data_IF_608932400558
#
_entry.id   IF_608932400558
#
_cell.length_a   1.000
_cell.length_b   1.000
_cell.length_c   1.000
_cell.angle_alpha   90.00
_cell.angle_beta   90.00
_cell.angle_gamma   90.00
#
_symmetry.space_group_name_H-M   'P 1'
#
loop_
_entity.id
_entity.type
_entity.pdbx_description
1 polymer ?
#
# COMPACT_ATOMS: atom_id res chain seq x y z
N UNK A 1 8.74 4.08 -19.40
CA UNK A 1 8.49 3.36 -20.60
C UNK A 1 9.17 1.77 -20.35
N UNK A 2 7.88 0.62 -20.78
CA UNK A 2 8.06 -0.79 -20.83
C UNK A 2 8.33 -1.34 -21.94
N UNK A 3 9.38 -2.19 -21.83
CA UNK A 3 9.56 -2.92 -23.42
C UNK A 3 7.88 -3.26 -24.15
N UNK A 4 6.52 -3.12 -23.78
CA UNK A 4 5.27 -3.55 -24.24
C UNK A 4 4.51 -2.16 -24.52
N UNK A 5 4.92 -1.08 -23.77
CA UNK A 5 4.63 0.59 -23.74
C UNK A 5 5.29 1.35 -22.84
N UNK A 6 4.26 2.46 -23.10
CA UNK A 6 4.32 3.22 -21.89
C UNK A 6 3.28 3.44 -20.72
N UNK A 7 3.16 3.35 -19.48
CA UNK A 7 2.39 3.45 -18.74
C UNK A 7 2.72 5.06 -18.12
N UNK A 8 1.47 5.67 -17.95
CA UNK A 8 1.27 7.09 -17.46
C UNK A 8 0.39 7.07 -16.35
N UNK A 9 0.53 7.17 -14.78
CA UNK A 9 -0.02 7.34 -13.69
C UNK A 9 -0.16 8.78 -13.78
N UNK A 10 -1.41 9.29 -13.67
CA UNK A 10 -2.15 10.07 -13.49
C UNK A 10 -2.57 10.95 -11.89
N UNK A 11 -3.01 9.39 -11.14
CA UNK A 11 -3.64 9.86 -9.85
C UNK A 11 -3.60 8.44 -9.43
N UNK A 12 -3.00 8.74 -8.04
CA UNK A 12 -2.85 7.20 -7.35
C UNK A 12 -3.74 7.13 -5.51
N UNK A 13 -4.88 6.82 -5.08
CA UNK A 13 -5.20 6.86 -3.84
C UNK A 13 -5.40 5.10 -3.22
N UNK A 14 -4.91 5.45 -1.71
CA UNK A 14 -4.73 4.28 -0.94
C UNK A 14 -5.63 4.46 0.10
N UNK A 15 -6.21 4.00 0.56
CA UNK A 15 -7.06 3.70 1.90
C UNK A 15 -5.67 2.71 2.87
N UNK A 16 -5.30 3.81 3.93
CA UNK A 16 -4.47 3.22 4.41
C UNK A 16 -5.15 2.93 5.84
N UNK A 17 -4.49 1.70 6.33
CA UNK A 17 -5.03 1.06 7.24
C UNK A 17 -4.97 1.59 8.99
N UNK A 18 -3.59 1.88 8.57
CA UNK A 18 -2.81 2.31 9.83
C UNK A 18 -1.70 3.39 9.70
N UNK A 19 -0.96 3.54 10.39
CA UNK A 19 0.06 4.40 10.66
C UNK A 19 0.69 4.02 12.34
N UNK A 20 1.86 3.53 12.51
CA UNK A 20 2.05 3.34 13.86
C UNK A 20 3.86 3.70 14.13
N UNK A 21 3.60 3.84 15.28
CA UNK A 21 5.22 4.48 15.87
C UNK A 21 5.29 3.36 17.27
N UNK A 22 6.07 2.64 17.32
CA UNK A 22 6.38 1.85 18.58
C UNK A 22 7.67 2.10 19.17
N UNK A 23 7.40 2.27 20.56
CA UNK A 23 8.76 2.53 21.26
C UNK A 23 9.40 1.24 21.52
N UNK A 24 10.25 1.08 22.84
CA UNK A 24 10.79 0.13 23.44
C UNK A 24 10.28 -0.57 24.08
N UNK A 25 9.12 -0.37 25.34
CA UNK A 25 7.94 -0.84 25.74
C UNK A 25 6.55 -0.36 25.22
N UNK A 26 5.62 -1.31 25.67
CA UNK A 26 4.50 -1.66 25.06
C UNK A 26 3.47 -0.34 25.68
N UNK A 27 4.01 0.44 26.80
CA UNK A 27 3.39 1.91 26.84
C UNK A 27 3.76 2.48 25.97
N UNK A 28 4.61 2.91 24.64
CA UNK A 28 5.18 3.54 23.82
C UNK A 28 4.28 3.45 22.95
N UNK A 29 3.20 3.13 22.40
CA UNK A 29 2.53 2.70 21.19
C UNK A 29 2.03 4.44 20.92
N UNK A 30 2.05 4.68 19.32
CA UNK A 30 1.06 5.43 18.85
C UNK A 30 0.76 5.20 17.57
N UNK A 31 -0.73 4.54 17.18
CA UNK A 31 -1.43 4.37 16.08
C UNK A 31 -2.53 5.37 15.88
N UNK A 32 -2.39 5.23 14.06
CA UNK A 32 -3.72 6.48 13.66
C UNK A 32 -4.52 5.39 13.10
N UNK A 33 -5.65 5.57 13.10
CA UNK A 33 -6.99 4.52 12.48
C UNK A 33 -6.73 5.66 10.77
N UNK A 34 -7.39 4.69 10.44
CA UNK A 34 -7.41 4.49 8.85
C UNK A 34 -7.77 5.64 7.97
N UNK A 35 -7.39 6.49 6.82
CA UNK A 35 -7.40 7.52 6.24
C UNK A 35 -7.22 6.97 4.57
N UNK A 36 -8.14 8.25 3.97
CA UNK A 36 -7.25 8.15 2.26
C UNK A 36 -6.11 9.18 2.08
N UNK A 37 -5.20 8.55 1.17
CA UNK A 37 -3.96 9.08 1.03
C UNK A 37 -3.82 9.44 -0.35
N UNK A 38 -3.86 10.62 -0.66
CA UNK A 38 -3.62 11.17 -2.22
C UNK A 38 -1.96 10.68 -2.44
N UNK A 39 -1.48 10.08 -3.47
CA UNK A 39 -0.19 9.98 -3.43
C UNK A 39 0.41 10.72 -4.40
N UNK A 40 0.85 11.55 -4.02
CA UNK A 40 1.75 12.43 -4.63
C UNK A 40 3.00 11.68 -5.64
N UNK A 41 2.47 11.56 -7.36
CA UNK A 41 3.21 11.05 -8.02
C UNK A 41 4.66 11.87 -8.54
N UNK A 42 4.82 13.02 -7.95
CA UNK A 42 6.24 14.20 -8.15
C UNK A 42 6.88 13.41 -7.46
N UNK A 43 6.99 12.89 -6.14
CA UNK A 43 7.77 12.41 -5.41
C UNK A 43 7.55 11.27 -5.00
N UNK A 44 9.03 10.37 -4.58
CA UNK A 44 8.42 8.82 -3.81
C UNK A 44 8.55 9.15 -2.40
N UNK A 45 8.82 10.28 -1.80
CA UNK A 45 8.85 10.65 -0.65
C UNK A 45 6.87 11.36 -0.44
N UNK A 46 6.82 10.05 0.74
CA UNK A 46 5.37 10.62 1.65
C UNK A 46 5.26 10.83 2.74
N UNK A 47 4.94 12.03 2.93
CA UNK A 47 4.86 12.34 4.61
C UNK A 47 3.78 12.00 5.44
N UNK A 48 4.04 11.39 6.12
CA UNK A 48 2.95 10.99 7.52
C UNK A 48 2.66 11.76 8.59
N UNK A 49 1.80 12.97 8.03
CA UNK A 49 1.28 13.96 9.13
C UNK A 49 0.29 13.75 10.06
N UNK A 50 -0.53 12.73 9.61
CA UNK A 50 -0.81 11.88 11.24
C UNK A 50 0.05 11.05 11.96
N UNK A 51 1.22 11.02 11.79
CA UNK A 51 2.16 10.31 12.75
C UNK A 51 2.94 11.49 13.40
N UNK A 52 2.55 13.09 13.34
CA UNK A 52 3.14 13.97 13.98
C UNK A 52 1.90 14.55 15.15
N UNK A 53 0.92 13.69 15.14
CA UNK A 53 0.31 13.63 16.68
C UNK A 53 0.88 12.91 17.92
N UNK A 54 1.82 12.20 17.28
CA UNK A 54 2.40 11.25 18.66
C UNK A 54 2.79 11.85 19.54
N UNK A 55 2.20 11.35 20.88
CA UNK A 55 2.54 11.98 22.31
C UNK A 55 4.12 12.02 22.60
N UNK A 56 4.52 12.79 23.98
CA UNK A 56 5.66 12.84 24.06
C UNK A 56 6.16 10.96 24.20
N UNK A 57 7.29 11.06 23.57
CA UNK A 57 8.15 9.58 23.80
C UNK A 57 8.76 9.34 22.67
N UNK A 58 9.66 8.13 22.76
CA UNK A 58 10.89 7.81 22.48
C UNK A 58 10.43 6.72 21.47
N UNK A 59 10.18 6.12 20.32
CA UNK A 59 10.04 5.73 18.89
C UNK A 59 10.76 5.11 17.95
N UNK A 60 11.19 3.40 18.36
CA UNK A 60 12.00 2.86 17.66
C UNK A 60 11.57 2.65 16.20
N UNK A 61 10.11 2.50 16.10
CA UNK A 61 9.77 1.55 14.74
C UNK A 61 8.82 2.76 14.20
N UNK A 62 8.43 2.30 13.02
CA UNK A 62 7.60 3.35 11.97
C UNK A 62 6.83 2.29 11.24
N UNK A 63 5.40 2.28 11.25
CA UNK A 63 4.77 1.35 10.65
C UNK A 63 3.77 2.29 9.50
N UNK A 64 3.53 1.66 8.00
CA UNK A 64 2.32 1.88 7.55
C UNK A 64 1.98 0.91 6.63
N UNK A 65 0.41 1.28 6.67
CA UNK A 65 -0.23 -0.52 6.01
C UNK A 65 -1.08 0.40 5.39
N UNK A 66 -1.27 -0.37 4.55
CA UNK A 66 -2.50 -0.11 2.72
C UNK A 66 -3.01 -1.43 2.78
N UNK A 67 -4.39 -1.77 3.64
CA UNK A 67 -5.22 -3.04 3.08
C UNK A 67 -6.55 -2.85 3.31
N UNK A 68 -7.33 -3.69 2.78
CA UNK A 68 -8.75 -3.51 2.55
C UNK A 68 -9.00 -3.59 4.38
N UNK A 69 -10.19 -2.47 4.64
CA UNK A 69 -10.72 -2.79 5.92
C UNK A 69 -12.20 -3.08 6.22
N UNK A 70 -12.51 -4.44 5.23
CA UNK A 70 -12.78 -5.14 5.28
C UNK A 70 -12.95 -5.87 6.73
N UNK A 71 -13.98 -5.57 7.71
CA UNK A 71 -14.70 -6.00 8.92
C UNK A 71 -14.47 -7.76 8.65
N UNK A 72 -14.11 -8.31 9.05
CA UNK A 72 -14.43 -10.21 8.69
C UNK A 72 -15.82 -10.06 9.91
N UNK A 73 -16.95 -10.75 8.55
CA UNK A 73 -18.06 -10.84 9.23
C UNK A 73 -18.26 -11.80 10.55
N UNK A 74 -17.40 -12.59 10.81
CA UNK A 74 -17.32 -13.44 11.81
C UNK A 74 -16.65 -13.16 13.44
N UNK A 75 -16.65 -11.96 13.50
CA UNK A 75 -16.59 -11.33 14.62
C UNK A 75 -17.75 -10.65 15.45
N UNK A 76 -18.50 -11.32 16.26
CA UNK A 76 -19.47 -9.90 16.31
C UNK A 76 -19.39 -9.32 18.13
N UNK A 77 -18.22 -9.41 17.83
CA UNK A 77 -17.64 -7.76 19.49
C UNK A 77 -16.59 -6.93 18.90
N UNK A 78 -16.38 -7.21 17.91
CA UNK A 78 -15.72 -5.70 17.40
C UNK A 78 -16.16 -4.69 16.36
N UNK A 79 -17.39 -5.00 15.74
CA UNK A 79 -18.45 -4.70 14.73
C UNK A 79 -18.65 -3.54 14.83
N UNK A 80 -18.66 -2.33 16.07
CA UNK A 80 -19.60 -0.92 15.91
C UNK A 80 -18.48 -0.07 16.02
N UNK A 81 -17.33 -0.24 16.80
CA UNK A 81 -16.36 0.96 16.11
C UNK A 81 -15.53 1.14 14.94
N UNK A 82 -15.06 0.16 14.23
CA UNK A 82 -13.97 -0.52 13.45
C UNK A 82 -15.10 -0.41 12.14
N UNK A 83 -16.21 -0.72 11.80
CA UNK A 83 -17.32 -0.81 11.12
C UNK A 83 -17.88 0.86 10.47
N UNK A 84 -18.43 1.39 11.78
CA UNK A 84 -18.54 2.76 11.85
C UNK A 84 -17.30 3.96 11.16
N UNK A 85 -15.80 3.65 11.35
CA UNK A 85 -14.74 4.24 10.41
C UNK A 85 -14.49 3.62 8.95
N UNK A 86 -14.71 2.41 8.85
CA UNK A 86 -14.45 2.08 7.33
C UNK A 86 -15.50 2.73 6.53
N UNK A 87 -17.03 3.01 7.35
CA UNK A 87 -17.91 3.65 6.23
C UNK A 87 -17.20 5.05 5.57
N UNK A 88 -17.04 5.71 6.52
CA UNK A 88 -16.63 7.25 6.75
C UNK A 88 -15.05 7.43 5.76
N UNK A 89 -14.46 6.14 5.81
CA UNK A 89 -13.27 6.37 4.77
C UNK A 89 -13.68 6.23 3.76
N UNK A 90 -14.75 5.06 3.66
CA UNK A 90 -15.20 4.61 2.31
C UNK A 90 -16.16 6.09 1.24
N UNK A 91 -16.76 6.54 1.94
CA UNK A 91 -17.09 7.65 1.78
C UNK A 91 -16.07 8.82 1.18
N UNK A 92 -15.35 8.84 1.88
CA UNK A 92 -14.13 10.01 1.48
C UNK A 92 -13.83 9.01 0.03
N UNK A 93 -13.29 8.38 0.42
CA UNK A 93 -13.11 7.48 -1.01
C UNK A 93 -13.68 7.53 -2.16
N UNK A 94 -15.11 7.47 -1.98
CA UNK A 94 -16.08 8.04 -3.08
C UNK A 94 -16.14 9.23 -3.47
N UNK A 95 -15.97 10.65 -2.64
CA UNK A 95 -15.68 11.82 -3.29
C UNK A 95 -14.79 11.60 -4.22
N UNK A 96 -14.18 11.36 -4.19
CA UNK A 96 -13.02 11.16 -5.18
C UNK A 96 -13.25 10.21 -6.81
N UNK A 97 -13.72 9.20 -5.94
CA UNK A 97 -14.12 7.77 -6.98
C UNK A 97 -15.17 7.19 -6.58
N UNK A 98 -16.64 7.37 -7.43
CA UNK A 98 -18.15 7.43 -6.71
C UNK A 98 -18.19 6.45 -7.25
N UNK A 99 -17.48 5.07 -7.74
CA UNK A 99 -17.76 3.69 -7.83
C UNK A 99 -16.27 3.10 -7.54
N UNK A 100 -16.03 3.72 -6.57
CA UNK A 100 -14.64 3.18 -5.11
C UNK A 100 -15.32 1.64 -4.82
N UNK A 101 -15.28 0.66 -5.20
CA UNK A 101 -15.53 -0.89 -4.70
C UNK A 101 -15.18 -0.83 -3.34
N UNK A 102 -16.04 -1.84 -2.41
CA UNK A 102 -16.02 -1.78 -0.76
C UNK A 102 -14.75 -2.64 -0.34
N UNK A 103 -14.26 -3.77 -1.44
CA UNK A 103 -13.20 -4.40 -1.24
C UNK A 103 -11.43 -4.02 -1.80
N UNK A 104 -11.87 -2.52 -2.21
CA UNK A 104 -10.75 -2.01 -2.92
C UNK A 104 -9.40 -1.02 -2.02
N UNK A 105 -8.63 -0.80 -1.55
CA UNK A 105 -7.67 -0.60 -1.28
C UNK A 105 -6.99 0.72 -1.66
N UNK A 106 -7.14 0.25 -2.94
CA UNK A 106 -6.07 1.53 -3.56
C UNK A 106 -7.10 1.16 -5.44
N UNK A 107 -6.98 2.87 -5.75
CA UNK A 107 -7.49 2.75 -7.06
C UNK A 107 -6.20 3.50 -7.59
N UNK A 108 -5.64 3.32 -9.35
CA UNK A 108 -4.67 4.06 -10.27
C UNK A 108 -5.46 4.29 -11.60
N UNK A 109 -5.49 5.48 -11.76
CA UNK A 109 -5.88 6.11 -12.94
C UNK A 109 -4.74 6.79 -13.98
N UNK A 110 -4.70 6.91 -15.29
CA UNK A 110 -3.74 7.08 -15.87
C UNK A 110 -4.18 6.56 -17.12
N UNK A 111 -2.91 6.50 -18.62
CA UNK A 111 -3.35 6.17 -19.92
C UNK A 111 -2.24 5.12 -20.19
N UNK A 112 -2.18 3.79 -20.58
CA UNK A 112 -1.67 3.21 -21.68
C UNK A 112 -0.98 3.19 -23.18
N UNK A 113 0.03 3.29 -23.65
CA UNK A 113 0.19 3.60 -24.83
C UNK A 113 0.89 2.25 -25.31
N UNK A 114 0.63 1.11 -25.45
CA UNK A 114 0.99 0.21 -26.17
C UNK A 114 1.93 0.81 -27.48
N UNK A 115 3.10 0.02 -27.66
CA UNK A 115 4.02 0.13 -28.87
C UNK A 115 3.16 0.14 -30.11
N UNK A 116 3.49 1.68 -30.86
CA UNK A 116 3.27 2.20 -32.41
C UNK A 116 1.29 1.79 -32.24
N UNK A 117 0.85 1.83 -30.78
CA UNK A 117 -0.42 1.88 -30.47
C UNK A 117 -1.24 3.42 -29.86
N UNK A 118 -2.49 3.57 -30.03
CA UNK A 118 -2.91 5.12 -29.86
C UNK A 118 -3.07 4.68 -27.94
N UNK A 119 -3.04 5.85 -27.35
CA UNK A 119 -3.24 6.09 -26.07
C UNK A 119 -4.75 5.50 -25.60
N UNK A 120 -4.59 4.42 -23.99
CA UNK A 120 -5.80 3.57 -23.40
C UNK A 120 -5.39 4.25 -22.17
N UNK A 121 -6.75 5.12 -21.87
CA UNK A 121 -7.02 5.82 -20.28
C UNK A 121 -7.69 4.37 -19.57
N UNK A 122 -7.25 4.35 -18.48
CA UNK A 122 -7.25 3.61 -17.01
C UNK A 122 -7.77 4.05 -15.52
N UNK A 123 -8.98 3.46 -15.50
CA UNK A 123 -9.15 3.56 -13.78
C UNK A 123 -9.40 2.16 -13.64
N UNK A 124 -8.33 1.71 -12.89
CA UNK A 124 -7.92 0.42 -11.69
C UNK A 124 -8.37 0.54 -10.72
N UNK A 125 -8.84 -0.24 -9.85
CA UNK A 125 -9.12 -0.57 -8.76
C UNK A 125 -8.44 -1.67 -8.06
N UNK A 126 -7.95 -1.89 -7.11
CA UNK A 126 -7.53 -3.05 -6.50
C UNK A 126 -7.17 -3.15 -5.18
N UNK A 127 -7.46 -4.58 -4.89
CA UNK A 127 -7.14 -5.11 -3.17
C UNK A 127 -5.22 -5.19 -3.20
N UNK A 128 -4.82 -4.03 -2.36
CA UNK A 128 -3.79 -4.10 -2.55
C UNK A 128 -3.11 -3.82 -0.82
N UNK A 129 -2.18 -4.84 -0.65
CA UNK A 129 -1.58 -5.05 0.83
C UNK A 129 0.02 -4.01 0.25
N UNK A 130 0.33 -3.03 1.22
CA UNK A 130 1.68 -2.49 1.03
C UNK A 130 1.21 -2.34 2.73
N UNK A 131 2.60 -2.63 3.22
CA UNK A 131 3.65 -2.34 4.80
C UNK A 131 4.97 -1.86 4.05
N UNK A 132 5.11 -0.77 4.89
CA UNK A 132 6.56 -0.48 4.91
C UNK A 132 6.88 0.04 6.90
N UNK A 133 7.22 -1.50 7.05
CA UNK A 133 7.97 -1.09 8.84
C UNK A 133 9.52 -0.68 8.48
N UNK A 134 9.46 0.29 9.36
CA UNK A 134 11.29 1.25 9.23
C UNK A 134 11.59 1.11 10.87
N UNK A 135 12.86 0.62 10.96
CA UNK A 135 13.80 1.01 12.28
C UNK A 135 14.19 2.36 12.67
N UNK A 136 13.91 3.32 13.28
CA UNK A 136 14.19 4.34 13.69
C UNK A 136 15.89 4.27 14.35
N UNK A 137 16.81 4.67 13.64
CA UNK A 137 17.97 5.14 14.32
C UNK A 137 18.77 5.94 13.41
N UNK A 138 18.68 7.02 14.68
CA UNK A 138 18.22 6.89 16.16
C UNK A 138 16.95 7.18 16.28
N UNK A 139 16.68 6.87 17.11
CA UNK A 139 14.75 6.69 17.53
C UNK A 139 14.13 8.27 17.73
N UNK A 140 13.14 8.42 17.33
CA UNK A 140 12.44 9.49 17.21
C UNK A 140 11.78 9.66 18.79
N UNK A 141 12.44 10.90 18.57
CA UNK A 141 12.08 11.84 19.93
C UNK A 141 11.45 12.83 19.83
N UNK A 142 9.78 12.72 20.09
CA UNK A 142 8.79 13.30 20.47
C UNK A 142 8.97 14.26 21.68
N UNK A 143 8.90 15.72 21.47
CA UNK A 143 8.71 16.59 22.91
C UNK A 143 8.03 17.40 22.66
N UNK A 144 7.33 17.99 24.01
CA UNK A 144 6.43 18.81 24.15
C UNK A 144 6.58 20.25 23.30
N UNK A 145 7.70 20.42 23.16
CA UNK A 145 7.96 21.63 21.88
C UNK A 145 7.54 20.99 20.66
N UNK A 146 6.68 19.40 19.78
CA UNK A 146 6.47 18.97 18.87
C UNK A 146 7.55 18.22 18.07
N UNK A 147 7.12 17.43 17.25
CA UNK A 147 8.49 16.44 16.86
C UNK A 147 9.28 17.49 15.56
N UNK A 148 10.55 17.37 15.86
CA UNK A 148 11.28 18.16 15.25
C UNK A 148 11.38 17.65 13.69
N UNK A 149 10.56 16.57 13.11
CA UNK A 149 11.06 16.03 12.03
C UNK A 149 9.56 15.78 11.17
N UNK A 150 9.75 15.90 9.86
CA UNK A 150 8.25 15.03 9.09
C UNK A 150 8.81 13.57 8.89
N UNK A 151 8.16 12.73 9.69
CA UNK A 151 8.05 11.34 8.98
C UNK A 151 7.92 11.38 7.77
N UNK A 152 8.66 11.02 6.99
CA UNK A 152 8.65 9.92 5.60
C UNK A 152 8.59 8.71 5.36
N UNK A 153 7.84 8.02 4.23
CA UNK A 153 7.95 7.04 3.98
C UNK A 153 8.41 6.94 2.60
N UNK A 154 9.10 5.82 1.91
CA UNK A 154 9.45 5.52 0.56
C UNK A 154 8.43 4.37 -0.57
N UNK A 155 7.58 5.15 -1.18
CA UNK A 155 6.65 4.67 -1.71
C UNK A 155 7.21 4.75 -3.43
N UNK A 156 7.22 3.72 -4.30
CA UNK A 156 7.54 3.97 -5.90
C UNK A 156 6.76 3.32 -7.20
N UNK A 157 5.28 3.76 -6.85
CA UNK A 157 4.37 3.59 -7.48
C UNK A 157 4.62 3.39 -9.50
N UNK A 158 5.90 3.98 -10.02
CA UNK A 158 6.45 3.83 -10.85
C UNK A 158 6.79 2.15 -11.01
N UNK A 159 7.08 1.78 -9.93
CA UNK A 159 7.90 0.27 -10.12
C UNK A 159 6.44 -0.73 -9.29
N UNK A 160 5.65 -0.09 -8.73
CA UNK A 160 4.62 -1.26 -8.56
C UNK A 160 3.76 -2.07 -9.97
N UNK A 161 3.69 -1.76 -11.35
CA UNK A 161 3.28 -1.95 -12.35
C UNK A 161 4.08 -2.27 -13.36
N UNK A 162 5.72 -2.57 -12.80
CA UNK A 162 6.76 -2.71 -13.59
C UNK A 162 7.44 -4.31 -13.64
N UNK A 163 7.40 -5.58 -14.13
CA UNK A 163 7.67 -6.53 -14.21
C UNK A 163 9.71 -6.56 -14.56
N UNK A 164 10.32 -7.87 -13.58
CA UNK A 164 11.70 -7.69 -13.88
C UNK A 164 12.18 -7.57 -15.40
N UNK A 165 11.58 -7.93 -16.22
CA UNK A 165 11.88 -8.17 -17.62
C UNK A 165 11.83 -6.57 -18.20
N UNK A 166 11.44 -5.50 -17.56
CA UNK A 166 11.03 -4.37 -18.18
C UNK A 166 9.79 -3.71 -18.87
N UNK A 167 8.64 -4.90 -18.93
CA UNK A 167 7.91 -4.38 -19.32
C UNK A 167 6.55 -3.89 -18.61
N UNK A 168 5.73 -2.81 -18.80
CA UNK A 168 4.60 -2.40 -17.68
C UNK A 168 3.22 -3.09 -17.59
N UNK A 169 2.87 -3.07 -16.84
CA UNK A 169 1.10 -3.73 -16.47
C UNK A 169 1.00 -2.77 -17.44
N UNK A 170 -0.16 -3.34 -18.74
CA UNK A 170 -1.30 -2.76 -19.05
C UNK A 170 -2.71 -2.91 -18.55
N UNK A 171 -2.83 -1.33 -17.30
CA UNK A 171 -4.18 -1.09 -16.84
C UNK A 171 -5.42 -1.47 -17.58
N UNK A 172 -4.82 -0.92 -18.66
CA UNK A 172 -6.43 -1.13 -19.45
C UNK A 172 -7.00 -2.12 -19.68
N UNK A 173 -6.57 -2.95 -19.70
CA UNK A 173 -7.00 -4.54 -20.13
C UNK A 173 -7.62 -5.07 -18.81
N UNK A 174 -7.38 -4.85 -17.73
CA UNK A 174 -8.73 -5.46 -16.82
C UNK A 174 -9.87 -5.58 -16.33
N UNK A 175 -10.02 -6.69 -16.17
CA UNK A 175 -11.25 -7.38 -16.76
C UNK A 175 -12.01 -7.03 -15.08
N UNK A 176 -13.03 -5.82 -15.69
CA UNK A 176 -14.04 -5.68 -14.32
C UNK A 176 -14.78 -6.52 -14.88
N UNK A 177 -15.16 -7.18 -15.82
CA UNK A 177 -17.09 -8.31 -15.59
C UNK A 177 -16.47 -9.14 -15.09
N UNK A 178 -15.24 -9.69 -14.94
CA UNK A 178 -14.39 -11.24 -14.00
C UNK A 178 -15.02 -10.34 -12.85
N UNK A 179 -14.60 -9.09 -12.20
CA UNK A 179 -14.94 -8.34 -10.96
C UNK A 179 -16.28 -8.69 -10.45
N UNK A 180 -17.42 -7.88 -11.74
CA UNK A 180 -18.37 -8.00 -11.31
C UNK A 180 -19.32 -8.95 -11.30
N UNK A 181 -18.24 -10.58 -11.85
CA UNK A 181 -18.81 -11.41 -11.77
C UNK A 181 -18.52 -12.45 -10.32
N UNK A 182 -17.19 -12.45 -9.79
CA UNK A 182 -16.63 -12.65 -8.44
C UNK A 182 -16.69 -11.69 -7.54
N UNK A 183 -16.29 -10.84 -7.50
CA UNK A 183 -16.36 -10.20 -6.44
C UNK A 183 -14.92 -9.64 -6.15
N UNK A 184 -13.82 -10.48 -6.99
CA UNK A 184 -12.48 -10.24 -6.74
C UNK A 184 -11.87 -9.19 -7.35
N UNK A 185 -11.17 -7.99 -7.09
CA UNK A 185 -10.13 -7.50 -7.33
C UNK A 185 -8.75 -7.68 -8.14
N UNK A 186 -8.10 -7.24 -8.75
CA UNK A 186 -6.91 -7.54 -8.57
C UNK A 186 -6.24 -7.07 -7.92
N UNK A 187 -5.03 -8.29 -7.48
CA UNK A 187 -4.54 -7.99 -6.02
C UNK A 187 -3.07 -7.46 -6.52
N UNK A 188 -2.36 -6.88 -5.49
CA UNK A 188 -1.30 -6.12 -5.45
C UNK A 188 -0.30 -6.41 -3.78
N UNK A 189 0.52 -6.70 -3.75
CA UNK A 189 1.29 -7.14 -2.24
C UNK A 189 2.73 -6.76 -2.04
N UNK A 190 2.86 -5.75 -1.61
CA UNK A 190 4.48 -4.90 -1.03
C UNK A 190 5.24 -4.48 0.08
N UNK A 191 6.31 -5.38 0.24
CA UNK A 191 6.64 -5.00 1.36
C UNK A 191 7.95 -4.33 1.50
N UNK A 192 8.16 -3.13 2.30
CA UNK A 192 9.02 -2.02 2.25
C UNK A 192 8.47 -1.18 1.71
N UNK A 193 7.65 -0.45 1.06
CA UNK A 193 6.71 0.63 -0.04
C UNK A 193 7.39 0.00 -1.69
N UNK A 194 7.81 -1.34 -2.22
CA UNK A 194 7.99 -1.45 -3.13
C UNK A 194 7.60 -2.58 -3.57
N UNK A 195 8.19 -3.37 -4.98
CA UNK A 195 7.22 -4.39 -5.11
C UNK A 195 8.67 -5.12 -4.60
N UNK A 196 7.71 -6.51 -3.75
CA UNK A 196 8.01 -7.71 -3.60
C UNK A 196 8.83 -8.22 -4.72
N UNK A 197 10.61 -8.01 -4.74
CA UNK A 197 10.72 -9.26 -5.30
C UNK A 197 11.17 -10.65 -4.94
N UNK A 198 10.53 -10.99 -4.63
CA UNK A 198 10.36 -13.28 -4.53
C UNK A 198 11.52 -13.05 -5.35
N UNK A 199 12.84 -12.94 -5.00
CA UNK A 199 13.84 -14.11 -5.36
C UNK A 199 13.38 -15.36 -4.58
N UNK A 200 12.59 -16.13 -5.28
CA UNK A 200 12.53 -17.44 -5.69
C UNK A 200 14.21 -18.07 -6.34
N UNK A 201 14.84 -17.66 -5.54
CA UNK A 201 16.54 -17.67 -5.70
C UNK A 201 17.17 -18.35 -4.53
N UNK A 202 16.61 -18.94 -3.67
CA UNK A 202 17.06 -20.07 -3.05
C UNK A 202 16.52 -21.58 -3.18
N UNK A 203 17.30 -21.67 -4.75
CA UNK A 203 17.39 -23.07 -5.15
C UNK A 203 18.43 -23.20 -3.67
N UNK A 204 17.75 -23.89 -2.79
CA UNK A 204 18.45 -24.44 -2.00
C UNK A 204 18.68 -26.24 -2.70
N UNK A 205 19.96 -26.41 -3.54
CA UNK A 205 20.29 -27.64 -3.79
C UNK A 205 21.04 -28.07 -2.50
N UNK A 206 20.08 -28.53 -1.49
CA UNK A 206 20.53 -29.26 -0.90
C UNK A 206 21.35 -30.85 -1.26
N UNK A 207 22.08 -30.72 -1.99
CA UNK A 207 23.03 -31.73 -2.73
C UNK A 207 23.66 -31.65 -1.07
N UNK A 208 23.54 -32.76 -0.27
CA UNK A 208 24.59 -33.69 0.25
C UNK A 208 24.39 -35.51 0.15
N UNK A 209 25.22 -35.65 -0.21
CA UNK A 209 25.76 -37.24 -0.33
C UNK A 209 25.53 -38.19 0.61
N UNK A 210 25.30 -39.39 0.09
CA UNK A 210 25.22 -40.93 0.69
C UNK A 210 24.73 -41.33 2.04
N UNK A 211 24.16 -42.78 1.75
CA UNK A 211 24.51 -43.66 2.93
C UNK A 211 24.43 -45.05 1.89
N UNK A 212 25.23 -45.55 2.13
CA UNK A 212 25.10 -47.08 1.33
C UNK A 212 24.03 -48.24 2.49
N UNK A 213 23.18 -48.94 1.56
CA UNK A 213 22.87 -50.16 2.25
C UNK A 213 22.20 -51.31 1.01
#
# INVERSE_FOLDING_TARGET
MGQNGTLQLTDIRLIVSETELEGRGEETEFETGASVLDLSLDTSQVSLSSAQRAPTGSYTTLEFEVENLEVEDDDPGEEEDEGQNFDAILTEARDAYSNWPRQASMVATGTFVPNGGSPQSFTTFFDAEIEVERTLNPPLQVTQDGTPRSLTIQLNPSRWFQDSGNKVRDLSQVDYAYYQETGRLPSLEFENGVADVDSDDDDDDDDDDDDDY
#
